data_IF_300935593308
#
_entry.id   IF_300935593308
#
_cell.length_a   1.000
_cell.length_b   1.000
_cell.length_c   1.000
_cell.angle_alpha   90.00
_cell.angle_beta   90.00
_cell.angle_gamma   90.00
#
_symmetry.space_group_name_H-M   'P 1'
#
loop_
_entity.id
_entity.type
_entity.pdbx_description
1 polymer ?
#
# COMPACT_ATOMS: atom_id res chain seq x y z
N UNK A 1 -18.35 -0.45 -1.93
CA UNK A 1 -17.26 -0.07 -0.91
C UNK A 1 -15.78 0.09 -0.78
N UNK A 2 -14.75 0.27 -1.69
CA UNK A 2 -13.75 0.16 -1.79
C UNK A 2 -13.11 0.38 -2.86
N UNK A 3 -13.17 1.90 -3.11
CA UNK A 3 -12.43 2.56 -4.07
C UNK A 3 -11.09 3.13 -3.53
N UNK A 4 -10.64 2.90 -2.59
CA UNK A 4 -8.77 2.72 -1.98
C UNK A 4 -7.84 2.19 -3.26
N UNK A 5 -8.30 1.68 -4.45
CA UNK A 5 -7.82 1.08 -5.11
C UNK A 5 -7.26 2.23 -6.56
N UNK A 6 -8.84 2.80 -6.30
CA UNK A 6 -8.61 3.46 -7.71
C UNK A 6 -8.20 4.64 -7.41
N UNK A 7 -7.86 5.36 -5.73
CA UNK A 7 -7.25 6.72 -5.12
C UNK A 7 -5.75 6.54 -5.61
N UNK A 8 -5.55 5.02 -5.34
CA UNK A 8 -3.79 4.68 -5.47
C UNK A 8 -3.40 4.66 -6.40
N UNK A 9 -4.14 4.00 -7.30
CA UNK A 9 -3.80 3.69 -8.76
C UNK A 9 -3.69 5.67 -8.93
N UNK A 10 -4.70 6.30 -9.02
CA UNK A 10 -4.67 7.32 -9.65
C UNK A 10 -3.19 8.48 -8.92
N UNK A 11 -2.74 8.28 -7.21
CA UNK A 11 -1.68 8.74 -7.53
C UNK A 11 -0.22 8.15 -8.21
N UNK A 12 -0.40 6.59 -7.96
CA UNK A 12 0.45 6.20 -8.85
C UNK A 12 0.78 6.56 -10.54
N UNK A 13 -0.27 6.98 -10.59
CA UNK A 13 -0.52 7.51 -12.59
C UNK A 13 0.15 8.67 -12.06
N UNK A 14 -0.09 9.92 -11.20
CA UNK A 14 0.90 11.18 -11.06
C UNK A 14 2.07 11.26 -10.93
N UNK A 15 2.59 9.81 -9.85
CA UNK A 15 3.89 9.88 -9.90
C UNK A 15 4.51 9.51 -11.26
N UNK A 16 4.02 8.62 -11.67
CA UNK A 16 4.54 8.41 -13.25
C UNK A 16 5.00 8.98 -14.25
N UNK A 17 3.35 9.82 -14.02
CA UNK A 17 3.65 11.48 -15.05
C UNK A 17 4.43 12.58 -15.17
N UNK A 18 4.97 12.47 -13.60
CA UNK A 18 5.95 13.39 -13.33
C UNK A 18 7.29 13.28 -12.94
N UNK A 19 7.17 11.83 -13.54
CA UNK A 19 9.11 10.89 -13.46
C UNK A 19 9.52 11.02 -11.67
N UNK A 20 8.68 10.79 -10.69
CA UNK A 20 8.62 11.13 -9.70
C UNK A 20 9.24 9.68 -8.50
N UNK A 21 8.56 8.56 -9.49
CA UNK A 21 9.21 6.76 -9.43
C UNK A 21 10.27 6.63 -9.23
N UNK A 22 11.20 5.86 -8.39
CA UNK A 22 12.19 5.47 -7.86
C UNK A 22 12.71 4.46 -8.70
N UNK A 23 13.17 4.95 -10.04
CA UNK A 23 13.41 3.93 -10.64
C UNK A 23 14.46 2.81 -10.85
N UNK A 24 15.53 3.12 -9.81
CA UNK A 24 16.58 2.74 -9.02
C UNK A 24 15.67 1.43 -8.20
N UNK A 25 15.36 1.85 -7.46
CA UNK A 25 14.48 0.85 -6.53
C UNK A 25 13.68 0.09 -7.05
N UNK A 26 12.96 0.20 -8.05
CA UNK A 26 12.03 -0.68 -8.83
C UNK A 26 12.68 -1.86 -9.74
N UNK A 27 13.54 -1.36 -10.36
CA UNK A 27 14.33 -2.20 -11.13
C UNK A 27 15.52 -2.99 -10.04
N UNK A 28 15.69 -2.67 -8.58
CA UNK A 28 16.68 -3.77 -7.92
C UNK A 28 15.79 -4.48 -6.95
N UNK A 29 14.68 -4.04 -6.74
CA UNK A 29 13.87 -5.03 -5.50
C UNK A 29 12.44 -5.23 -6.04
N UNK A 30 12.25 -4.37 -7.00
CA UNK A 30 10.77 -5.68 -7.77
C UNK A 30 10.89 -6.17 -8.99
N UNK A 31 10.09 -6.68 -9.11
CA UNK A 31 9.74 -7.81 -10.64
C UNK A 31 8.58 -7.33 -11.10
N UNK A 32 8.34 -7.47 -12.48
CA UNK A 32 7.05 -6.78 -13.42
C UNK A 32 6.36 -5.56 -13.64
N UNK A 33 6.86 -4.19 -12.88
CA UNK A 33 7.02 -3.41 -13.15
C UNK A 33 6.30 -2.94 -14.34
N UNK A 34 7.23 -3.26 -15.18
CA UNK A 34 7.02 -2.30 -17.07
C UNK A 34 5.27 -2.93 -17.38
N UNK A 35 4.62 -4.37 -16.47
CA UNK A 35 3.49 -4.56 -16.83
C UNK A 35 2.23 -3.95 -16.06
N UNK A 36 2.89 -3.16 -15.09
CA UNK A 36 1.84 -2.65 -13.87
C UNK A 36 1.81 -1.09 -14.83
N UNK A 37 2.96 -0.86 -15.30
CA UNK A 37 2.86 0.48 -16.06
C UNK A 37 2.32 0.57 -17.00
N UNK A 38 2.42 -0.15 -17.92
CA UNK A 38 1.39 -0.35 -19.26
C UNK A 38 -0.08 -0.52 -18.75
N UNK A 39 -0.58 -0.99 -17.54
CA UNK A 39 -1.69 -0.97 -16.64
C UNK A 39 -2.16 0.15 -16.78
N UNK A 40 -0.76 1.21 -15.79
CA UNK A 40 -1.38 2.47 -15.28
C UNK A 40 -1.81 3.79 -16.29
N UNK A 41 -0.91 3.13 -17.43
CA UNK A 41 -1.15 4.07 -18.24
C UNK A 41 -2.11 4.08 -19.25
N UNK A 42 -2.66 3.08 -19.40
CA UNK A 42 -3.68 2.37 -19.97
C UNK A 42 -3.58 1.57 -21.46
N UNK A 43 -2.08 1.29 -21.56
CA UNK A 43 -1.59 0.72 -22.92
C UNK A 43 -1.92 -0.34 -22.95
N UNK A 44 -2.72 -1.14 -21.98
CA UNK A 44 -3.39 -2.52 -21.77
C UNK A 44 -4.81 -3.00 -22.21
N UNK A 45 -5.53 -1.57 -21.44
CA UNK A 45 -6.84 -1.91 -21.33
C UNK A 45 -7.61 -0.75 -22.47
N UNK A 46 -7.06 0.27 -22.59
CA UNK A 46 -7.25 2.36 -23.18
C UNK A 46 -7.69 2.81 -22.46
N UNK A 47 -7.39 2.64 -20.91
CA UNK A 47 -8.01 3.19 -20.02
C UNK A 47 -6.81 3.75 -19.09
N UNK A 48 -6.34 5.09 -19.14
CA UNK A 48 -5.01 5.66 -18.19
C UNK A 48 -5.88 6.37 -17.03
N UNK A 49 -5.07 5.44 -15.49
CA UNK A 49 -5.83 5.82 -14.41
C UNK A 49 -5.61 6.98 -13.68
N UNK A 50 -5.87 8.53 -14.31
CA UNK A 50 -5.44 9.52 -14.15
C UNK A 50 -6.23 10.13 -12.82
N UNK A 51 -5.63 11.01 -12.41
CA UNK A 51 -6.37 11.50 -11.00
C UNK A 51 -7.72 11.73 -11.21
N UNK A 52 -8.53 12.45 -12.52
CA UNK A 52 -9.32 12.52 -12.85
C UNK A 52 -10.44 11.31 -12.98
N UNK A 53 -9.32 10.12 -13.43
CA UNK A 53 -10.87 8.43 -13.73
C UNK A 53 -10.71 8.26 -12.21
N UNK A 54 -9.44 8.35 -11.05
CA UNK A 54 -9.81 8.31 -9.68
C UNK A 54 -10.91 8.94 -9.08
N UNK A 55 -10.79 10.55 -9.41
CA UNK A 55 -11.63 11.14 -8.35
C UNK A 55 -13.55 10.91 -9.31
N UNK A 56 -13.35 10.12 -10.38
CA UNK A 56 -14.50 9.93 -10.71
C UNK A 56 -15.43 9.06 -9.73
N UNK A 57 -14.32 7.71 -9.20
CA UNK A 57 -14.61 6.76 -8.80
C UNK A 57 -14.47 7.09 -7.08
N UNK A 58 -13.68 7.76 -6.51
CA UNK A 58 -13.56 7.74 -5.26
C UNK A 58 -13.86 8.85 -4.44
N UNK A 59 -14.39 10.16 -5.29
CA UNK A 59 -15.20 11.00 -4.86
C UNK A 59 -14.20 12.03 -4.54
N UNK A 60 -12.96 12.07 -4.31
CA UNK A 60 -11.52 12.70 -4.14
C UNK A 60 -11.60 13.51 -5.59
N UNK A 61 -11.23 15.42 -5.08
CA UNK A 61 -11.17 15.61 -6.19
C UNK A 61 -9.60 15.28 -6.77
N UNK A 62 -9.61 15.41 -8.37
CA UNK A 62 -8.16 15.54 -9.10
C UNK A 62 -6.92 16.18 -8.45
N UNK A 63 -7.10 17.25 -7.88
CA UNK A 63 -6.10 18.30 -7.16
C UNK A 63 -5.63 17.76 -5.96
N UNK A 64 -6.59 16.97 -5.04
CA UNK A 64 -6.19 16.94 -3.85
C UNK A 64 -5.68 15.42 -4.14
N UNK A 65 -5.65 14.97 -5.45
CA UNK A 65 -4.96 13.47 -5.53
C UNK A 65 -3.69 13.73 -6.01
N UNK A 66 -3.42 14.91 -6.96
CA UNK A 66 -2.11 15.09 -7.20
C UNK A 66 -1.45 15.80 -6.13
N UNK A 67 -1.50 16.57 -5.37
CA UNK A 67 -1.36 17.10 -4.14
C UNK A 67 -0.76 16.35 -2.95
N UNK A 68 -1.53 14.94 -2.84
CA UNK A 68 -0.93 13.80 -2.20
C UNK A 68 0.11 13.29 -2.85
N UNK A 69 0.29 13.28 -3.82
CA UNK A 69 1.19 12.57 -4.86
C UNK A 69 2.64 12.89 -4.55
N UNK A 70 2.15 14.68 -5.00
CA UNK A 70 3.41 15.54 -4.73
C UNK A 70 3.64 15.44 -3.05
N UNK A 71 3.23 15.39 -2.20
CA UNK A 71 3.31 15.40 -0.41
C UNK A 71 4.47 14.34 -0.63
N UNK A 72 4.09 12.79 -0.85
CA UNK A 72 4.33 11.25 -1.00
C UNK A 72 5.81 11.52 -1.61
N UNK A 73 6.16 12.41 -2.88
CA UNK A 73 7.66 12.50 -3.10
C UNK A 73 8.14 13.25 -2.55
N UNK A 74 8.13 14.17 -2.17
CA UNK A 74 8.44 15.32 -1.45
C UNK A 74 9.19 14.83 0.14
N UNK A 75 8.46 14.01 1.00
CA UNK A 75 8.87 13.74 1.70
C UNK A 75 8.78 12.35 2.40
N UNK A 76 9.82 12.11 3.25
CA UNK A 76 9.86 10.67 3.86
C UNK A 76 7.84 10.30 4.73
N UNK A 77 7.47 9.37 3.57
CA UNK A 77 6.32 8.78 4.00
C UNK A 77 6.05 7.42 4.64
N UNK A 78 5.66 7.26 5.58
CA UNK A 78 5.35 5.95 6.06
C UNK A 78 3.33 5.23 5.80
N UNK A 79 3.45 4.60 4.58
CA UNK A 79 1.87 4.08 4.80
C UNK A 79 1.44 3.15 5.45
N UNK A 80 0.79 3.24 6.66
CA UNK A 80 0.03 2.70 7.56
C UNK A 80 -1.23 2.01 7.16
N UNK A 81 -1.43 0.73 6.79
CA UNK A 81 -2.58 0.10 6.80
C UNK A 81 -3.30 -0.68 8.04
N UNK A 82 -4.40 -0.29 8.33
CA UNK A 82 -5.32 -1.57 9.07
C UNK A 82 -5.45 -3.21 7.98
N UNK A 83 -6.00 -4.29 9.14
CA UNK A 83 -6.44 -5.24 9.10
C UNK A 83 -7.89 -4.92 8.30
N UNK A 84 -8.68 -4.36 8.55
CA UNK A 84 -10.20 -3.33 8.26
C UNK A 84 -10.32 -3.79 6.94
N UNK A 85 -9.87 -3.19 6.31
CA UNK A 85 -9.42 -3.09 4.08
C UNK A 85 -9.35 -4.59 3.32
N UNK A 86 -8.88 -5.58 4.04
CA UNK A 86 -8.53 -6.65 3.12
C UNK A 86 -10.29 -7.70 3.73
N UNK A 87 -10.65 -7.17 4.87
CA UNK A 87 -12.17 -8.11 5.05
C UNK A 87 -13.49 -7.45 4.32
N UNK A 88 -13.28 -7.20 2.73
CA UNK A 88 -14.06 -7.05 1.81
C UNK A 88 -13.53 -7.88 0.79
N UNK A 89 -14.54 -7.77 0.12
CA UNK A 89 -14.54 -8.22 -1.51
C UNK A 89 -13.31 -7.86 -2.01
N UNK A 90 -12.44 -8.61 -2.78
CA UNK A 90 -11.45 -8.03 -3.64
C UNK A 90 -10.59 -7.07 -2.54
N UNK A 91 -10.23 -7.94 -1.22
CA UNK A 91 -9.85 -7.31 -0.05
C UNK A 91 -8.09 -6.91 -0.37
N UNK A 92 -7.71 -8.18 -0.69
CA UNK A 92 -6.10 -8.95 -1.46
C UNK A 92 -5.44 -7.87 -2.01
N UNK A 93 -6.82 -6.89 -2.86
CA UNK A 93 -5.84 -6.12 -4.26
C UNK A 93 -5.53 -4.95 -3.19
N UNK A 94 -6.19 -3.90 -2.28
CA UNK A 94 -5.82 -3.11 -1.46
C UNK A 94 -4.53 -3.24 -0.79
N UNK A 95 -4.08 -4.08 -0.52
CA UNK A 95 -2.65 -4.54 0.56
C UNK A 95 -2.01 -4.41 -0.80
N UNK A 96 -2.02 -5.35 -1.55
CA UNK A 96 -1.45 -4.99 -2.74
C UNK A 96 -0.72 -3.90 -3.73
N UNK A 97 -1.54 -2.92 -3.94
CA UNK A 97 -1.55 -1.74 -4.45
C UNK A 97 -0.97 -1.24 -3.57
N UNK A 98 -0.79 -0.96 -1.49
CA UNK A 98 -0.50 -0.15 -0.73
C UNK A 98 1.26 -0.57 -0.98
N UNK A 99 1.83 -1.84 -0.84
CA UNK A 99 3.05 -1.98 -1.21
C UNK A 99 3.75 -1.89 -2.60
N UNK A 100 2.96 -1.68 -3.67
CA UNK A 100 3.08 -1.61 -4.86
C UNK A 100 3.78 -0.19 -5.19
N UNK A 101 2.80 0.80 -4.14
CA UNK A 101 3.07 2.38 -4.15
C UNK A 101 4.34 2.57 -3.10
N UNK A 102 4.28 2.01 -2.03
CA UNK A 102 5.58 2.38 -1.42
C UNK A 102 6.85 1.81 -1.79
N UNK A 103 6.90 1.07 -2.86
CA UNK A 103 7.78 0.15 -4.18
C UNK A 103 7.96 1.35 -5.02
N UNK A 104 7.12 2.02 -5.50
CA UNK A 104 7.43 3.08 -6.41
C UNK A 104 7.71 4.58 -6.13
N UNK A 105 7.90 4.70 -4.81
CA UNK A 105 8.19 5.84 -3.90
C UNK A 105 9.77 5.83 -3.37
N UNK A 106 10.45 4.15 -3.70
CA UNK A 106 11.62 3.49 -3.10
C UNK A 106 11.77 4.16 -1.71
N UNK A 107 11.01 4.12 -1.00
CA UNK A 107 11.15 4.35 0.43
C UNK A 107 11.56 3.35 1.58
N UNK A 108 11.07 2.17 1.17
CA UNK A 108 10.60 0.86 1.74
C UNK A 108 12.74 0.50 2.28
N UNK A 109 12.16 0.51 3.61
CA UNK A 109 13.52 -0.21 4.16
C UNK A 109 14.55 1.30 5.05
N UNK A 110 14.08 2.46 4.46
CA UNK A 110 14.80 3.91 5.13
C UNK A 110 13.50 4.12 6.40
N UNK A 111 14.77 4.64 7.31
CA UNK A 111 14.22 5.06 8.63
C UNK A 111 13.07 5.99 8.09
N UNK A 112 11.94 5.50 9.20
CA UNK A 112 10.37 6.32 8.56
C UNK A 112 9.98 6.83 7.54
N UNK A 113 10.44 5.86 6.36
CA UNK A 113 9.72 5.43 5.14
C UNK A 113 9.43 4.00 5.03
N UNK A 114 8.47 3.54 4.03
CA UNK A 114 8.05 2.23 2.99
C UNK A 114 5.97 2.35 4.07
N UNK A 115 5.98 1.35 4.39
CA UNK A 115 4.55 0.36 4.84
C UNK A 115 4.45 -0.06 5.74
N UNK A 116 3.95 -0.76 6.46
CA UNK A 116 3.41 -1.27 7.61
C UNK A 116 1.47 -1.66 8.12
N UNK A 117 1.70 -2.76 8.14
CA UNK A 117 0.29 -3.51 8.36
C UNK A 117 -0.35 -3.64 9.46
N UNK A 118 0.54 -3.31 10.53
CA UNK A 118 0.70 -3.62 11.99
C UNK A 118 0.83 -3.22 12.89
N UNK A 119 0.93 -1.96 12.44
CA UNK A 119 0.80 -0.91 13.71
C UNK A 119 -0.13 -0.76 14.37
N UNK A 120 -1.41 -0.88 14.27
CA UNK A 120 -1.94 -0.80 15.34
C UNK A 120 -2.79 -1.53 16.04
N UNK A 121 -2.09 -2.97 16.10
CA UNK A 121 -1.99 -4.36 16.85
C UNK A 121 -0.94 -5.02 17.52
N UNK A 122 -0.19 -4.81 16.94
CA UNK A 122 1.64 -4.98 17.09
C UNK A 122 2.60 -4.46 17.71
N UNK A 123 2.02 -3.14 18.50
CA UNK A 123 2.70 -1.97 18.94
C UNK A 123 4.18 -1.40 18.07
N UNK A 124 3.80 -1.97 16.51
CA UNK A 124 4.76 -1.53 15.54
C UNK A 124 5.36 -0.23 15.47
N UNK A 125 6.73 0.33 15.75
CA UNK A 125 7.34 1.27 16.17
C UNK A 125 7.35 1.91 17.72
N UNK A 126 6.76 1.36 18.42
CA UNK A 126 6.97 1.47 19.98
C UNK A 126 7.59 0.55 20.76
N UNK A 127 8.80 1.36 21.52
CA UNK A 127 9.53 1.03 22.10
C UNK A 127 9.54 -0.51 22.63
N UNK A 128 10.43 -1.49 22.29
CA UNK A 128 10.10 -3.21 23.59
C UNK A 128 10.01 -2.78 24.65
N UNK A 129 8.95 -3.34 24.83
CA UNK A 129 8.92 -3.51 26.79
C UNK A 129 10.37 -4.38 26.84
N UNK A 130 10.96 -4.11 27.75
CA UNK A 130 12.01 -4.99 28.84
C UNK A 130 10.65 -5.87 29.84
N UNK A 131 9.69 -6.52 29.66
CA UNK A 131 8.78 -7.06 30.20
C UNK A 131 8.69 -8.60 29.77
N UNK A 132 8.10 -9.62 29.75
CA UNK A 132 7.61 -10.61 29.59
C UNK A 132 6.58 -10.23 28.88
N UNK A 133 6.53 -10.89 27.38
CA UNK A 133 5.20 -11.18 27.06
C UNK A 133 4.31 -12.15 27.50
N UNK A 134 3.03 -12.21 27.81
CA UNK A 134 2.29 -13.17 27.81
C UNK A 134 1.32 -13.19 26.82
N UNK A 135 1.56 -14.33 26.63
CA UNK A 135 0.65 -15.45 25.55
C UNK A 135 -0.56 -14.95 25.14
N UNK A 136 -1.10 -14.86 24.10
CA UNK A 136 -2.68 -14.71 24.24
C UNK A 136 -3.33 -15.85 24.45
N UNK A 137 -4.42 -15.36 25.12
CA UNK A 137 -5.74 -16.98 25.49
C UNK A 137 -5.95 -17.26 24.08
N UNK A 138 -5.27 -18.33 23.70
CA UNK A 138 -5.88 -19.12 22.50
C UNK A 138 -7.09 -20.07 22.95
N UNK A 139 -8.35 -20.26 22.65
CA UNK A 139 -9.14 -20.87 22.95
C UNK A 139 -9.33 -22.16 22.70
N UNK A 140 -8.89 -22.84 23.82
CA UNK A 140 -8.08 -24.70 23.61
C UNK A 140 -9.56 -25.37 23.60
N UNK A 141 -10.03 -25.91 22.60
CA UNK A 141 -10.62 -26.78 22.49
C UNK A 141 -10.41 -28.66 22.87
N UNK A 142 -11.23 -29.11 23.94
CA UNK A 142 -10.50 -30.69 24.02
C UNK A 142 -10.49 -31.50 23.17
N UNK A 143 -9.36 -31.86 22.62
CA UNK A 143 -9.43 -32.75 20.91
C UNK A 143 -9.25 -32.27 20.02
N UNK A 144 -9.22 -30.73 19.99
CA UNK A 144 -8.31 -29.91 18.31
C UNK A 144 -7.09 -30.05 18.21
N UNK A 145 -6.53 -30.70 17.27
CA UNK A 145 -5.21 -30.76 17.21
C UNK A 145 -5.18 -29.75 16.69
N UNK A 146 -3.79 -29.09 16.72
CA UNK A 146 -3.09 -28.07 16.00
C UNK A 146 -2.23 -28.73 14.88
N UNK A 147 -2.83 -28.15 13.43
CA UNK A 147 -2.04 -28.18 12.60
C UNK A 147 -1.38 -27.19 12.61
N UNK A 148 0.36 -27.91 12.34
CA UNK A 148 1.30 -26.81 12.41
C UNK A 148 2.46 -27.21 13.04
N UNK A 149 3.06 -28.99 12.90
CA UNK A 149 4.57 -28.59 13.09
C UNK A 149 4.83 -28.49 11.69
#
# INVERSE_FOLDING_TARGET
>A
MGTDVALMLGIAHTLVENGWQDETFLARCTTGYDRFADYLLGTTDGTAKTAEWAAEICGVSAVKIRELAEIFHHNTTMLMAGWGMQRQQFGEQKHWMIVTLAAMLGQIGTPGGGFGFSYHFANGGNPTRRAAVLASMQGSIPGGGRCGR
#
